data_IF_404607177428
#
_entry.id   IF_404607177428
#
_cell.length_a   1.000
_cell.length_b   1.000
_cell.length_c   1.000
_cell.angle_alpha   90.00
_cell.angle_beta   90.00
_cell.angle_gamma   90.00
#
_symmetry.space_group_name_H-M   'P 1'
#
loop_
_entity.id
_entity.type
_entity.pdbx_description
1 polymer ?
#
# COMPACT_ATOMS: atom_id res chain seq x y z
N UNK A 1 3.75 2.99 29.98
CA UNK A 1 3.86 2.89 28.51
C UNK A 1 2.99 2.21 28.30
N UNK A 2 1.55 3.04 27.12
CA UNK A 2 0.81 2.18 26.86
C UNK A 2 0.55 0.97 25.95
N UNK A 3 0.57 0.19 25.66
CA UNK A 3 0.90 -0.98 25.18
C UNK A 3 -0.87 -1.80 24.69
N UNK A 4 -0.91 -2.34 23.57
CA UNK A 4 -1.91 -3.48 23.22
C UNK A 4 -1.14 -5.15 22.53
N UNK A 5 -1.32 -5.75 22.94
CA UNK A 5 -1.01 -7.42 22.62
C UNK A 5 -1.68 -7.96 21.47
N UNK A 6 -1.16 -8.02 20.81
CA UNK A 6 -2.16 -8.92 18.87
C UNK A 6 -1.46 -10.10 18.69
N UNK A 7 -2.60 -10.95 18.38
CA UNK A 7 -1.99 -12.73 17.62
C UNK A 7 -0.82 -12.43 16.53
N UNK A 8 -1.33 -11.08 15.73
CA UNK A 8 -0.43 -11.43 14.69
C UNK A 8 0.81 -10.52 15.12
N UNK A 9 1.12 -9.16 15.16
CA UNK A 9 1.35 -7.98 15.78
C UNK A 9 2.03 -8.05 16.92
N UNK A 10 2.02 -8.97 17.96
CA UNK A 10 3.03 -9.21 18.98
C UNK A 10 2.53 -7.99 20.00
N UNK A 11 3.38 -7.49 21.00
CA UNK A 11 3.36 -6.39 21.75
C UNK A 11 3.77 -4.87 20.38
N UNK A 12 2.53 -4.00 20.78
CA UNK A 12 2.59 -2.58 20.12
C UNK A 12 2.45 -1.77 21.01
N UNK A 13 4.00 -0.65 21.12
CA UNK A 13 4.21 0.76 21.81
C UNK A 13 2.98 1.45 21.54
N UNK A 14 2.41 1.86 21.78
CA UNK A 14 1.12 3.05 21.82
C UNK A 14 1.40 4.73 22.34
N UNK A 15 2.79 4.58 22.77
CA UNK A 15 3.68 5.59 23.26
C UNK A 15 3.61 6.43 21.98
N UNK A 16 3.03 7.16 21.12
CA UNK A 16 3.42 8.11 20.10
C UNK A 16 3.67 9.41 20.61
N UNK A 17 4.65 10.24 19.62
CA UNK A 17 5.27 11.21 20.30
C UNK A 17 5.35 11.99 18.93
N UNK A 18 5.13 12.05 17.64
CA UNK A 18 5.18 12.79 16.50
C UNK A 18 3.01 12.18 16.21
N UNK A 19 3.09 13.21 15.14
CA UNK A 19 1.40 13.09 14.85
C UNK A 19 1.45 11.73 14.11
N UNK A 20 2.32 11.55 13.51
CA UNK A 20 2.36 9.35 12.82
C UNK A 20 3.55 9.13 13.17
N UNK A 21 3.43 7.89 13.65
CA UNK A 21 4.57 6.93 14.00
C UNK A 21 4.81 5.59 14.03
N UNK A 22 5.23 4.94 12.95
CA UNK A 22 5.70 3.39 12.73
C UNK A 22 5.57 2.74 14.48
N UNK A 23 4.17 2.00 14.08
CA UNK A 23 4.45 0.89 15.74
C UNK A 23 5.00 -0.54 15.68
N UNK A 24 4.55 -0.66 14.18
CA UNK A 24 5.12 -1.75 13.69
C UNK A 24 5.57 -1.96 12.89
N UNK A 25 6.74 -2.82 12.24
CA UNK A 25 7.26 -2.69 10.75
C UNK A 25 7.60 -4.68 10.66
N UNK A 26 7.66 -5.05 9.15
CA UNK A 26 8.26 -6.60 8.96
C UNK A 26 8.35 -6.29 7.65
N UNK A 27 9.15 -7.21 6.90
CA UNK A 27 9.64 -7.63 5.22
C UNK A 27 8.64 -8.73 5.41
N UNK A 28 7.18 -8.45 4.21
CA UNK A 28 6.84 -9.79 4.04
C UNK A 28 6.93 -9.95 2.70
N UNK A 29 7.56 -11.06 2.19
CA UNK A 29 7.58 -11.56 0.73
C UNK A 29 8.29 -10.18 -0.30
N UNK A 30 9.70 -10.09 0.51
CA UNK A 30 10.26 -8.71 -0.09
C UNK A 30 9.53 -7.08 -0.37
N UNK A 31 7.92 -7.09 0.73
CA UNK A 31 7.10 -6.02 0.52
C UNK A 31 7.94 -5.14 1.81
N UNK A 32 8.07 -4.22 1.72
CA UNK A 32 8.54 -3.44 2.96
C UNK A 32 6.92 -2.63 3.97
N UNK A 33 6.41 -3.60 5.12
CA UNK A 33 5.17 -3.40 5.18
C UNK A 33 5.12 -2.43 7.16
N UNK A 34 4.47 -1.54 6.97
CA UNK A 34 4.54 -0.58 8.06
C UNK A 34 3.19 -0.60 8.78
N UNK A 35 2.70 -0.60 9.82
CA UNK A 35 1.58 -0.06 10.97
C UNK A 35 2.16 1.08 11.46
N UNK A 36 1.30 2.24 10.95
CA UNK A 36 1.22 3.71 11.14
C UNK A 36 -0.23 3.77 12.23
N UNK A 37 0.16 4.43 13.22
CA UNK A 37 -0.45 5.01 14.63
C UNK A 37 -0.79 6.60 14.50
N UNK A 38 -1.63 7.32 14.44
CA UNK A 38 -1.76 8.40 14.54
C UNK A 38 -1.55 9.04 16.22
N UNK A 39 -1.27 10.39 16.05
CA UNK A 39 -0.98 10.73 17.77
C UNK A 39 -2.58 10.82 18.52
N UNK A 40 -2.42 10.58 19.39
CA UNK A 40 -3.96 10.12 20.76
C UNK A 40 -4.43 9.28 19.75
N UNK A 41 -4.79 8.35 18.89
CA UNK A 41 -5.42 7.61 18.66
C UNK A 41 -4.97 6.21 19.02
N UNK A 42 -6.08 4.93 19.88
CA UNK A 42 -6.21 4.37 19.96
C UNK A 42 -6.72 2.95 19.51
N UNK A 43 -5.45 2.33 19.09
CA UNK A 43 -6.16 1.23 17.86
C UNK A 43 -7.22 0.14 18.31
N UNK A 44 -8.25 -0.55 17.66
CA UNK A 44 -8.82 -1.49 18.84
C UNK A 44 -8.72 -2.70 18.08
N UNK A 45 -9.13 -3.97 18.54
CA UNK A 45 -8.80 -5.01 18.21
C UNK A 45 -8.99 -5.61 16.96
N UNK A 46 -10.31 -5.08 16.68
CA UNK A 46 -11.10 -5.29 15.14
C UNK A 46 -10.08 -5.28 14.25
N UNK A 47 -9.41 -3.35 14.20
CA UNK A 47 -9.20 -3.01 13.24
C UNK A 47 -7.37 -3.79 13.21
N UNK A 48 -6.90 -4.02 13.94
CA UNK A 48 -5.75 -4.97 14.07
C UNK A 48 -5.56 -6.64 13.54
N UNK A 49 -7.08 -7.04 14.00
CA UNK A 49 -7.97 -8.33 13.15
C UNK A 49 -7.80 -8.27 11.52
N UNK A 50 -8.38 -6.98 11.04
CA UNK A 50 -8.52 -6.73 9.80
C UNK A 50 -7.46 -6.76 9.21
N UNK A 51 -6.79 -6.10 9.58
CA UNK A 51 -4.85 -5.84 9.04
C UNK A 51 -4.13 -7.44 8.72
N UNK A 52 -4.37 -7.67 10.01
CA UNK A 52 -3.96 -9.02 10.08
C UNK A 52 -4.27 -9.97 9.13
N UNK A 53 -5.93 -10.01 8.95
CA UNK A 53 -6.10 -10.91 7.67
C UNK A 53 -5.97 -10.49 5.75
N UNK A 54 -5.82 -8.82 6.17
CA UNK A 54 -5.49 -8.23 4.82
C UNK A 54 -3.96 -8.69 4.69
N UNK A 55 -2.67 -9.21 5.72
CA UNK A 55 -1.65 -9.72 5.67
C UNK A 55 -1.51 -11.61 5.06
N UNK A 56 -2.58 -11.91 5.91
CA UNK A 56 -2.82 -13.46 5.97
C UNK A 56 -2.92 -13.91 4.58
N UNK A 57 -4.12 -12.35 3.66
CA UNK A 57 -4.28 -12.96 2.17
C UNK A 57 -3.53 -11.97 1.20
N UNK A 58 -2.32 -11.61 1.60
CA UNK A 58 -1.51 -10.65 0.60
C UNK A 58 -1.10 -10.99 -0.46
N UNK A 59 -1.23 -12.19 -1.50
CA UNK A 59 -1.02 -12.81 -2.33
C UNK A 59 -2.46 -12.51 -3.09
N UNK A 60 -3.66 -12.67 -2.65
CA UNK A 60 -4.83 -12.54 -3.02
C UNK A 60 -5.18 -10.70 -3.07
N UNK A 61 -4.84 -9.85 -2.70
CA UNK A 61 -5.11 -8.95 -2.33
C UNK A 61 -4.26 -7.75 -3.50
N UNK A 62 -3.18 -8.41 -3.53
CA UNK A 62 -2.11 -8.01 -4.89
C UNK A 62 -2.91 -8.12 -6.27
N UNK A 63 -3.38 -9.27 -6.26
CA UNK A 63 -4.22 -9.90 -7.38
C UNK A 63 -5.78 -8.88 -7.80
N UNK A 64 -6.47 -8.40 -6.37
CA UNK A 64 -7.45 -7.62 -6.65
C UNK A 64 -6.75 -6.22 -7.14
N UNK A 65 -6.23 -5.72 -6.45
CA UNK A 65 -5.12 -4.29 -6.81
C UNK A 65 -4.95 -4.54 -8.00
N UNK A 66 -3.72 -5.15 -8.83
CA UNK A 66 -3.28 -5.70 -10.01
C UNK A 66 -4.42 -5.41 -10.77
N UNK A 67 -5.48 -5.80 -10.80
CA UNK A 67 -7.00 -5.78 -11.46
C UNK A 67 -7.48 -4.73 -11.37
N UNK A 68 -7.08 -3.90 -10.73
CA UNK A 68 -7.94 -2.28 -10.33
C UNK A 68 -6.77 -1.57 -11.37
N UNK A 69 -5.69 -1.79 -11.48
CA UNK A 69 -4.73 -0.84 -11.71
C UNK A 69 -4.92 -0.80 -13.38
N UNK A 70 -4.95 -2.06 -14.06
CA UNK A 70 -5.11 -2.53 -15.17
C UNK A 70 -6.60 -1.45 -15.65
N UNK A 71 -7.00 -1.68 -15.09
CA UNK A 71 -8.59 -0.84 -15.45
C UNK A 71 -8.35 0.59 -15.02
N UNK A 72 -7.36 1.09 -14.38
CA UNK A 72 -6.96 2.08 -13.93
C UNK A 72 -6.74 2.85 -14.98
N UNK A 73 -5.29 2.14 -15.53
CA UNK A 73 -4.35 2.27 -16.58
C UNK A 73 -4.90 2.13 -17.77
N UNK A 74 -6.04 1.69 -18.36
CA UNK A 74 -6.84 1.53 -19.10
C UNK A 74 -7.41 2.99 -19.68
N UNK A 75 -7.78 3.80 -18.68
CA UNK A 75 -8.96 4.28 -18.65
C UNK A 75 -7.88 5.38 -18.32
N UNK A 76 -7.11 5.94 -18.03
CA UNK A 76 -5.86 7.06 -18.02
C UNK A 76 -4.77 6.29 -18.33
N UNK A 77 -3.84 6.77 -19.67
CA UNK A 77 -2.98 5.94 -19.85
C UNK A 77 -1.38 6.77 -19.18
N UNK A 78 -2.01 8.18 -18.90
CA UNK A 78 -0.47 9.20 -18.30
C UNK A 78 0.53 8.87 -17.92
N UNK A 79 -0.14 7.76 -16.46
CA UNK A 79 1.34 7.11 -15.94
C UNK A 79 2.40 6.38 -16.76
N UNK A 80 1.50 5.53 -17.87
CA UNK A 80 2.77 4.60 -18.76
C UNK A 80 2.77 5.77 -19.57
N UNK A 81 2.37 6.53 -20.39
CA UNK A 81 3.18 7.68 -21.25
C UNK A 81 4.13 8.33 -20.49
N UNK A 82 4.09 8.96 -19.77
CA UNK A 82 5.06 9.44 -18.33
C UNK A 82 6.67 8.55 -19.06
N UNK A 83 6.16 7.14 -18.25
CA UNK A 83 7.43 6.30 -18.15
C UNK A 83 8.22 6.17 -19.51
N UNK A 84 7.53 5.51 -20.08
CA UNK A 84 7.86 5.85 -21.74
C UNK A 84 8.58 6.67 -22.17
N UNK A 85 8.35 7.71 -22.02
CA UNK A 85 8.69 9.03 -22.94
C UNK A 85 9.41 10.49 -22.42
N UNK A 86 9.02 10.46 -20.68
CA UNK A 86 9.59 11.11 -19.94
C UNK A 86 10.75 10.90 -19.11
N UNK A 87 10.84 9.30 -18.72
CA UNK A 87 11.80 8.20 -17.51
C UNK A 87 12.63 7.96 -19.24
N UNK A 88 12.32 8.08 -20.45
CA UNK A 88 12.62 7.37 -21.48
C UNK A 88 13.05 5.85 -21.73
N UNK A 89 11.93 5.41 -20.75
CA UNK A 89 11.92 3.60 -21.17
C UNK A 89 11.36 2.85 -21.51
N UNK A 90 12.09 3.40 -23.27
CA UNK A 90 10.98 2.83 -24.34
C UNK A 90 10.40 1.27 -24.52
N UNK A 91 11.39 0.72 -23.26
CA UNK A 91 11.02 -0.96 -24.26
C UNK A 91 9.66 -1.54 -22.62
N UNK A 92 9.35 -0.55 -22.39
CA UNK A 92 7.87 -0.67 -21.41
C UNK A 92 7.24 -1.04 -22.57
N UNK A 93 6.11 -2.15 -21.83
CA UNK A 93 4.91 -2.07 -22.76
C UNK A 93 4.19 -0.81 -22.57
N UNK A 94 3.15 -0.84 -23.95
CA UNK A 94 1.95 0.04 -23.66
C UNK A 94 0.50 -0.16 -23.63
N UNK A 95 0.70 -1.55 -23.34
CA UNK A 95 -0.44 -2.35 -22.98
C UNK A 95 -0.60 -2.20 -21.18
N UNK A 96 -1.78 -1.59 -21.04
CA UNK A 96 -2.19 -1.89 -19.63
C UNK A 96 -1.91 -3.35 -18.65
N UNK A 97 -2.12 -4.20 -19.18
CA UNK A 97 -2.19 -5.26 -18.55
C UNK A 97 -0.64 -5.78 -18.34
N UNK A 98 0.22 -5.61 -19.48
CA UNK A 98 1.45 -5.99 -19.85
C UNK A 98 2.74 -4.96 -18.74
N UNK A 99 2.24 -4.06 -18.83
CA UNK A 99 2.51 -2.40 -17.73
C UNK A 99 2.12 -3.37 -16.48
N UNK A 100 1.10 -3.47 -16.00
CA UNK A 100 0.83 -3.55 -14.48
C UNK A 100 1.64 -5.16 -13.93
N UNK A 101 1.40 -6.17 -15.16
CA UNK A 101 2.46 -7.23 -14.69
C UNK A 101 3.66 -7.11 -14.59
N UNK A 102 4.46 -5.67 -14.88
CA UNK A 102 5.69 -5.32 -14.86
C UNK A 102 6.11 -4.85 -13.34
N UNK A 103 4.88 -4.20 -12.76
CA UNK A 103 5.10 -3.42 -11.61
C UNK A 103 5.15 -4.55 -10.83
N UNK A 104 5.78 -3.62 -9.50
CA UNK A 104 6.55 -4.81 -8.24
C UNK A 104 5.62 -3.73 -6.96
N UNK A 105 5.18 -4.54 -6.09
CA UNK A 105 4.40 -3.82 -5.00
C UNK A 105 6.24 -3.53 -4.14
N UNK A 106 6.22 -2.25 -3.70
CA UNK A 106 7.35 -2.15 -2.85
C UNK A 106 7.14 -1.70 -1.42
N UNK A 107 5.89 -0.77 -1.27
CA UNK A 107 5.47 -0.84 0.13
C UNK A 107 4.22 -1.49 0.57
N UNK A 108 3.69 -1.66 1.90
CA UNK A 108 2.41 -1.49 2.40
C UNK A 108 2.27 -0.89 3.71
N UNK A 109 1.39 0.08 3.38
CA UNK A 109 1.03 1.08 4.70
C UNK A 109 -0.21 0.40 5.09
N UNK A 110 -0.12 0.45 6.60
CA UNK A 110 -1.61 -0.12 7.46
C UNK A 110 -2.26 1.13 8.38
N UNK A 111 -3.26 2.06 7.98
CA UNK A 111 -2.96 3.59 8.77
C UNK A 111 -4.33 3.22 9.73
N UNK A 112 -3.79 3.55 10.80
CA UNK A 112 -4.71 3.85 12.04
C UNK A 112 -4.14 5.88 12.63
N UNK A 113 -5.32 6.14 11.68
CA UNK A 113 -5.03 8.31 12.17
C UNK A 113 -6.44 8.25 12.40
N UNK A 114 -6.19 9.77 11.88
CA UNK A 114 -8.23 10.26 12.49
C UNK A 114 -8.56 10.04 11.17
N UNK A 115 -8.11 9.74 9.89
CA UNK A 115 -9.09 9.14 9.03
C UNK A 115 -10.38 8.03 8.75
N UNK A 116 -10.81 7.50 7.88
CA UNK A 116 -10.99 6.07 8.23
C UNK A 116 -9.89 5.40 7.83
N UNK A 117 -9.72 4.07 8.90
CA UNK A 117 -8.85 3.31 9.15
C UNK A 117 -8.61 2.82 7.18
N UNK A 118 -7.75 2.70 6.66
CA UNK A 118 -7.30 2.08 5.63
C UNK A 118 -5.99 1.42 5.37
N UNK A 119 -5.48 0.76 3.86
CA UNK A 119 -4.39 0.54 3.78
C UNK A 119 -4.17 0.47 2.33
N UNK A 120 -2.61 1.44 2.34
CA UNK A 120 -2.20 1.46 0.71
C UNK A 120 -1.19 0.33 0.79
N UNK A 121 -1.32 0.45 -0.67
CA UNK A 121 -0.18 -1.14 -1.68
C UNK A 121 0.64 0.09 -2.49
N UNK A 122 1.42 0.27 -2.52
CA UNK A 122 2.59 0.98 -3.73
C UNK A 122 2.81 0.08 -4.86
N UNK A 123 2.55 0.57 -5.85
CA UNK A 123 3.12 -0.03 -7.01
C UNK A 123 4.02 0.60 -7.99
N UNK A 124 5.10 0.06 -8.16
CA UNK A 124 6.13 0.94 -8.76
C UNK A 124 6.36 0.33 -10.18
N UNK A 125 7.16 0.64 -11.40
CA UNK A 125 7.71 0.30 -12.35
C UNK A 125 9.07 0.81 -12.47
N UNK A 126 10.18 0.15 -12.44
CA UNK A 126 11.18 0.04 -12.75
C UNK A 126 11.69 1.60 -11.85
N UNK A 127 11.48 0.80 -10.16
CA UNK A 127 11.84 1.57 -8.93
C UNK A 127 13.11 2.50 -8.71
N UNK A 128 14.32 1.86 -9.39
CA UNK A 128 15.80 2.04 -10.24
C UNK A 128 15.49 3.17 -10.63
N UNK A 129 14.89 4.00 -11.53
CA UNK A 129 15.09 4.51 -12.67
C UNK A 129 13.59 5.82 -12.78
N UNK A 130 12.87 5.70 -11.45
CA UNK A 130 11.63 6.80 -11.16
C UNK A 130 11.15 6.18 -9.78
N UNK A 131 11.01 7.77 -9.23
CA UNK A 131 10.06 7.98 -7.87
C UNK A 131 8.27 7.19 -7.81
N UNK A 132 8.00 7.43 -9.10
CA UNK A 132 6.15 7.75 -9.28
C UNK A 132 5.91 6.28 -9.13
N UNK A 133 4.95 6.58 -7.80
CA UNK A 133 3.99 5.02 -7.65
C UNK A 133 2.49 5.35 -8.12
N UNK A 134 1.97 4.45 -8.31
CA UNK A 134 0.55 3.97 -8.25
C UNK A 134 0.15 3.65 -6.86
N UNK A 135 -0.60 4.70 -5.70
CA UNK A 135 -0.92 3.94 -4.58
C UNK A 135 -2.39 3.38 -4.73
N UNK A 136 -2.61 1.91 -4.48
CA UNK A 136 -3.87 1.30 -4.35
C UNK A 136 -4.44 1.38 -3.00
N UNK A 137 -5.38 2.22 -2.29
CA UNK A 137 -6.19 2.42 -1.58
C UNK A 137 -7.27 1.32 -0.92
N UNK A 138 -7.42 0.84 0.05
CA UNK A 138 -8.00 -0.23 0.61
C UNK A 138 -9.01 0.51 1.94
N UNK A 139 -9.96 0.47 1.78
CA UNK A 139 -10.84 0.82 2.89
C UNK A 139 -11.50 -0.28 3.73
N UNK A 140 -12.21 0.46 4.61
CA UNK A 140 -13.26 -0.95 5.71
C UNK A 140 -13.84 -1.80 4.22
N UNK A 141 -13.61 -3.06 4.85
CA UNK A 141 -13.99 -4.19 4.24
C UNK A 141 -12.88 -5.05 2.79
N UNK A 142 -11.65 -4.36 3.25
CA UNK A 142 -10.62 -4.56 2.59
C UNK A 142 -10.82 -4.67 0.93
N UNK A 143 -12.14 -3.50 0.63
CA UNK A 143 -11.90 -3.49 -0.93
C UNK A 143 -11.06 -1.93 -1.42
N UNK A 144 -10.62 -2.39 -3.05
CA UNK A 144 -10.14 -1.17 -3.25
C UNK A 144 -10.90 0.42 -3.65
N UNK A 145 -10.95 1.24 -3.04
CA UNK A 145 -11.39 2.18 -3.08
C UNK A 145 -10.84 3.55 -3.45
N UNK A 146 -9.28 3.88 -3.98
CA UNK A 146 -8.85 4.77 -4.99
C UNK A 146 -7.45 4.24 -5.39
N UNK A 147 -7.26 4.60 -6.48
CA UNK A 147 -5.66 4.45 -7.22
C UNK A 147 -5.62 5.97 -7.02
N UNK A 148 -3.83 5.88 -6.82
CA UNK A 148 -3.69 7.74 -6.72
C UNK A 148 -2.15 7.46 -6.86
N UNK A 149 -1.65 8.79 -8.11
CA UNK A 149 -0.33 8.97 -8.43
C UNK A 149 0.13 9.43 -7.95
N UNK A 150 1.25 9.43 -7.15
CA UNK A 150 2.17 9.86 -6.25
C UNK A 150 3.49 9.65 -7.00
N UNK A 151 4.02 10.88 -6.26
CA UNK A 151 5.73 11.03 -6.66
C UNK A 151 6.30 11.44 -4.84
#
# INVERSE_FOLDING_TARGET
MKHIEHRYFGQLNLATTNDMEVIWEKNIQGIDTWLWLGKNIEPSTGILDLYAHFLENIDKKIKEARKALIAYLKDDSCYINFHIEECGLEDLPSDSADFAAKMTVTNLGLWIDNEKPHITMDFMIAPDESDEILCVKFGEEEAVIAIDWES
#
